data_IF_798825941633
#
_entry.id   IF_798825941633
#
_cell.length_a   1.000
_cell.length_b   1.000
_cell.length_c   1.000
_cell.angle_alpha   90.00
_cell.angle_beta   90.00
_cell.angle_gamma   90.00
#
_symmetry.space_group_name_H-M   'P 1'
#
loop_
_entity.id
_entity.type
_entity.pdbx_description
1 polymer ?
#
# COMPACT_ATOMS: atom_id res chain seq x y z
N UNK A 1 59.12 -37.93 -15.27
CA UNK A 1 57.57 -38.72 -14.48
C UNK A 1 57.38 -37.81 -13.12
N UNK A 2 56.11 -37.42 -13.78
CA UNK A 2 54.94 -37.46 -12.83
C UNK A 2 55.04 -37.45 -11.06
N UNK A 3 54.23 -36.60 -10.49
CA UNK A 3 52.78 -35.73 -10.84
C UNK A 3 52.26 -34.78 -9.78
N UNK A 4 51.50 -33.45 -10.08
CA UNK A 4 50.84 -32.57 -9.65
C UNK A 4 49.53 -33.48 -9.05
N UNK A 5 49.11 -32.98 -8.07
CA UNK A 5 47.48 -32.65 -7.33
C UNK A 5 47.11 -33.13 -5.49
N UNK A 6 46.48 -33.25 -5.12
CA UNK A 6 45.98 -31.94 -4.28
C UNK A 6 45.59 -32.20 -2.57
N UNK A 7 45.31 -31.36 -2.19
CA UNK A 7 44.80 -31.53 -0.60
C UNK A 7 43.06 -32.00 -0.63
N UNK A 8 43.00 -32.29 0.00
CA UNK A 8 41.05 -32.58 0.89
C UNK A 8 40.83 -32.02 1.43
N UNK A 9 39.41 -31.43 1.16
CA UNK A 9 38.50 -30.38 1.33
C UNK A 9 37.73 -30.39 2.72
N UNK A 10 38.18 -29.85 3.90
CA UNK A 10 37.38 -29.35 4.94
C UNK A 10 35.66 -28.45 4.42
N UNK A 11 34.80 -29.17 4.86
CA UNK A 11 33.58 -28.54 4.58
C UNK A 11 33.37 -27.47 5.64
N UNK A 12 33.10 -26.01 5.18
CA UNK A 12 32.41 -24.76 5.70
C UNK A 12 31.60 -24.66 5.76
N UNK A 13 31.21 -25.33 7.15
CA UNK A 13 29.88 -25.31 7.97
C UNK A 13 29.22 -23.28 7.80
N UNK A 14 28.04 -23.49 7.55
CA UNK A 14 27.33 -21.81 7.41
C UNK A 14 27.11 -21.68 9.06
N UNK A 15 28.44 -20.92 9.36
CA UNK A 15 27.50 -20.42 11.08
C UNK A 15 26.90 -19.36 11.01
N UNK A 16 25.32 -19.34 11.37
CA UNK A 16 24.90 -18.32 12.09
C UNK A 16 25.82 -17.25 12.44
N UNK A 17 25.18 -16.35 11.31
CA UNK A 17 25.53 -14.19 11.71
C UNK A 17 24.18 -14.83 12.69
N UNK A 18 24.47 -14.33 13.72
CA UNK A 18 23.49 -13.73 14.36
C UNK A 18 23.92 -11.99 14.55
N UNK A 19 22.42 -11.56 13.95
CA UNK A 19 22.88 -10.29 14.12
C UNK A 19 22.78 -10.18 15.89
N UNK A 20 24.16 -9.44 16.20
CA UNK A 20 24.10 -8.56 17.68
C UNK A 20 22.95 -7.79 17.55
N UNK A 21 21.90 -8.11 18.12
CA UNK A 21 20.62 -6.90 18.66
C UNK A 21 21.61 -5.65 19.18
N UNK A 22 21.87 -4.64 18.38
CA UNK A 22 22.02 -3.26 18.85
C UNK A 22 21.18 -2.69 20.09
N UNK A 23 21.18 -3.21 21.15
CA UNK A 23 20.23 -2.69 22.02
C UNK A 23 20.35 -1.48 21.90
N UNK A 24 18.99 -0.63 21.89
CA UNK A 24 18.70 0.30 21.43
C UNK A 24 20.02 1.45 22.38
N UNK A 25 20.33 2.63 21.77
CA UNK A 25 21.36 3.28 22.30
C UNK A 25 20.85 4.24 23.67
N UNK A 26 21.41 3.69 24.91
CA UNK A 26 21.36 4.12 26.26
C UNK A 26 21.13 5.31 26.37
N UNK A 27 19.98 6.19 25.29
CA UNK A 27 20.01 8.03 25.20
C UNK A 27 18.66 8.16 25.87
N UNK A 28 18.41 7.60 26.90
CA UNK A 28 17.01 7.98 27.69
C UNK A 28 17.34 7.14 29.19
N UNK A 29 18.17 7.58 29.75
CA UNK A 29 18.59 7.42 31.11
C UNK A 29 18.50 9.45 31.86
N UNK A 30 17.34 9.16 32.53
CA UNK A 30 16.49 10.09 32.79
C UNK A 30 15.55 10.98 32.53
N UNK A 31 14.81 10.28 31.56
CA UNK A 31 13.43 10.51 31.44
C UNK A 31 12.46 9.84 32.28
N UNK A 32 11.30 10.69 32.81
CA UNK A 32 10.31 10.09 33.68
C UNK A 32 8.89 10.34 32.63
N UNK A 33 8.67 8.90 32.59
CA UNK A 33 7.40 8.61 31.52
C UNK A 33 6.23 7.88 32.28
N UNK A 34 6.36 7.64 34.02
CA UNK A 34 5.45 7.64 34.45
C UNK A 34 4.21 8.49 33.93
N UNK A 35 3.10 7.80 34.34
CA UNK A 35 2.10 8.98 34.36
C UNK A 35 1.49 8.76 35.74
N UNK A 36 0.65 10.33 36.32
CA UNK A 36 -0.30 9.86 37.50
C UNK A 36 -1.18 10.01 37.23
N UNK A 37 -1.91 8.61 37.31
CA UNK A 37 -3.37 7.85 36.79
C UNK A 37 -3.93 8.55 37.79
N UNK A 38 -4.04 8.86 38.68
CA UNK A 38 -5.09 9.43 39.61
C UNK A 38 -5.54 11.05 38.87
N UNK A 39 -4.97 11.36 38.53
CA UNK A 39 -4.86 13.05 37.90
C UNK A 39 -5.76 13.00 36.10
N UNK A 40 -5.97 11.58 35.69
CA UNK A 40 -6.42 11.21 34.47
C UNK A 40 -7.18 12.14 33.82
N UNK A 41 -8.50 12.21 35.00
CA UNK A 41 -9.77 12.42 34.67
C UNK A 41 -9.72 14.04 34.92
N UNK A 42 -8.95 14.80 35.75
CA UNK A 42 -8.75 16.00 36.40
C UNK A 42 -7.65 17.11 35.81
N UNK A 43 -6.89 16.17 35.00
CA UNK A 43 -5.46 16.87 34.46
C UNK A 43 -5.39 17.05 33.09
N UNK A 44 -5.39 17.19 32.13
CA UNK A 44 -5.15 17.59 30.31
C UNK A 44 -3.56 17.45 30.02
N UNK A 45 -2.80 17.25 31.06
CA UNK A 45 -1.31 17.03 30.82
C UNK A 45 -1.17 15.67 30.71
N UNK A 46 -1.69 15.49 31.77
CA UNK A 46 -1.32 13.74 32.46
C UNK A 46 -2.53 12.85 32.00
N UNK A 47 -3.55 13.02 31.12
CA UNK A 47 -4.82 12.74 30.42
C UNK A 47 -3.91 12.48 28.86
N UNK A 48 -3.17 13.58 28.62
CA UNK A 48 -2.04 13.50 27.16
C UNK A 48 -1.73 12.52 27.40
N UNK A 49 -0.23 12.61 28.43
CA UNK A 49 0.66 11.73 28.18
C UNK A 49 0.39 10.36 28.63
N UNK A 50 -0.80 9.72 29.23
CA UNK A 50 -1.16 8.44 29.52
C UNK A 50 -2.38 8.09 27.85
N UNK A 51 -2.49 9.08 27.51
CA UNK A 51 -3.24 8.53 25.94
C UNK A 51 -1.70 8.13 24.99
N UNK A 52 -1.05 9.16 25.14
CA UNK A 52 0.18 9.14 24.04
C UNK A 52 0.79 7.63 24.28
N UNK A 53 1.21 7.14 25.61
CA UNK A 53 1.56 6.35 26.48
C UNK A 53 1.27 5.01 26.01
N UNK A 54 -0.56 4.70 26.07
CA UNK A 54 -1.46 3.88 25.17
C UNK A 54 -1.66 3.68 24.19
N UNK A 55 -1.52 4.62 23.29
CA UNK A 55 -2.01 4.92 21.99
C UNK A 55 -0.58 4.89 21.08
N UNK A 56 0.70 4.81 21.42
CA UNK A 56 1.81 5.58 20.56
C UNK A 56 2.81 5.11 21.38
N UNK A 57 4.15 6.18 21.65
CA UNK A 57 5.07 6.02 22.90
C UNK A 57 5.52 7.66 23.18
N UNK A 58 5.97 7.84 23.92
CA UNK A 58 6.54 8.93 24.63
C UNK A 58 7.56 9.24 24.13
N UNK A 59 8.72 8.05 23.70
CA UNK A 59 9.97 8.73 23.02
C UNK A 59 9.58 8.59 21.56
N UNK A 60 10.22 10.05 21.09
CA UNK A 60 9.73 10.26 19.46
C UNK A 60 10.40 9.56 19.08
N UNK A 61 10.48 9.39 17.50
CA UNK A 61 10.62 8.62 16.56
C UNK A 61 10.80 7.28 16.56
N UNK A 62 10.82 7.03 17.66
CA UNK A 62 10.55 5.33 17.87
C UNK A 62 9.49 4.64 17.32
N UNK A 63 9.18 3.52 16.04
CA UNK A 63 8.62 3.08 15.41
C UNK A 63 7.88 2.14 16.06
N UNK A 64 6.41 2.02 15.77
CA UNK A 64 5.64 0.91 16.68
C UNK A 64 4.56 0.41 16.14
N UNK A 65 3.69 -0.96 16.03
CA UNK A 65 2.84 -1.39 15.20
C UNK A 65 1.61 -1.72 16.04
N UNK A 66 0.45 -1.12 16.22
CA UNK A 66 -0.73 -1.83 16.38
C UNK A 66 -1.55 -2.96 15.54
N UNK A 67 -1.82 -4.14 15.60
CA UNK A 67 -2.27 -4.97 14.91
C UNK A 67 -3.76 -5.03 15.26
N UNK A 68 -4.75 -5.74 14.27
CA UNK A 68 -5.79 -5.75 14.81
C UNK A 68 -6.50 -7.46 13.93
N UNK A 69 -7.30 -8.27 14.53
CA UNK A 69 -8.05 -8.56 13.73
C UNK A 69 -9.24 -8.74 13.70
N UNK A 70 -11.17 -8.98 12.68
CA UNK A 70 -11.64 -9.02 13.24
C UNK A 70 -12.52 -9.72 12.03
N UNK A 71 -13.95 -9.26 12.14
CA UNK A 71 -15.11 -10.11 11.13
C UNK A 71 -15.79 -8.62 10.38
N UNK A 72 -16.24 -9.36 9.22
CA UNK A 72 -17.40 -8.29 8.74
C UNK A 72 -18.17 -8.74 8.07
N UNK A 73 -19.83 -8.17 8.66
CA UNK A 73 -20.95 -8.85 8.69
C UNK A 73 -21.76 -7.73 7.60
N UNK A 74 -22.52 -7.98 7.27
CA UNK A 74 -23.76 -7.54 6.29
C UNK A 74 -25.11 -7.33 8.03
N UNK A 75 -25.17 -5.99 7.57
CA UNK A 75 -26.16 -5.26 8.73
C UNK A 75 -27.34 -4.70 7.82
N UNK A 76 -28.50 -5.64 7.38
CA UNK A 76 -29.56 -5.42 6.59
C UNK A 76 -31.30 -5.05 7.14
N UNK A 77 -31.68 -4.22 7.25
CA UNK A 77 -33.43 -4.50 7.65
C UNK A 77 -34.09 -5.76 7.46
N UNK A 78 -34.66 -6.46 8.45
CA UNK A 78 -35.25 -7.70 8.31
C UNK A 78 -34.51 -8.85 7.67
N UNK A 79 -33.21 -9.04 7.29
CA UNK A 79 -32.11 -9.79 6.81
C UNK A 79 -31.15 -10.65 7.64
N UNK A 80 -30.84 -11.73 7.68
CA UNK A 80 -29.86 -12.30 8.18
C UNK A 80 -28.84 -11.53 8.28
N UNK A 81 -27.62 -11.43 9.30
CA UNK A 81 -26.51 -11.01 9.19
C UNK A 81 -25.67 -12.10 8.35
N UNK A 82 -24.92 -11.72 7.10
CA UNK A 82 -23.97 -12.80 6.82
C UNK A 82 -22.62 -12.43 6.74
N UNK A 83 -21.38 -12.90 7.03
CA UNK A 83 -20.40 -13.07 7.35
C UNK A 83 -19.87 -12.91 5.73
N UNK A 84 -19.37 -11.67 5.55
CA UNK A 84 -18.63 -11.47 4.03
C UNK A 84 -16.93 -11.58 4.28
N UNK A 85 -16.54 -11.08 5.56
CA UNK A 85 -15.00 -11.36 5.44
C UNK A 85 -14.56 -11.23 6.72
N UNK A 86 -13.27 -12.26 6.80
CA UNK A 86 -12.59 -12.03 7.81
C UNK A 86 -11.56 -10.90 7.39
N UNK A 87 -10.98 -10.03 8.45
CA UNK A 87 -10.64 -9.14 8.27
C UNK A 87 -9.04 -8.31 9.15
N UNK A 88 -8.09 -8.09 8.61
CA UNK A 88 -7.22 -8.51 9.59
C UNK A 88 -6.15 -7.07 9.04
N UNK A 89 -5.41 -6.28 9.79
CA UNK A 89 -4.54 -4.86 9.48
C UNK A 89 -3.77 -4.78 10.91
N UNK A 90 -3.03 -3.54 10.13
CA UNK A 90 -1.67 -2.92 11.38
C UNK A 90 -2.03 -1.63 10.62
N UNK A 91 -1.53 -1.04 11.86
CA UNK A 91 -1.25 0.53 11.95
C UNK A 91 0.55 0.73 12.11
N UNK A 92 0.98 1.27 11.22
CA UNK A 92 2.68 1.47 11.44
C UNK A 92 3.04 3.08 11.77
N UNK A 93 3.66 3.31 13.07
CA UNK A 93 3.70 4.87 13.18
C UNK A 93 4.29 5.35 14.06
N UNK A 94 5.16 6.43 14.10
CA UNK A 94 5.96 7.17 15.11
C UNK A 94 5.26 8.53 15.84
N UNK A 95 5.58 8.47 16.99
CA UNK A 95 5.30 10.01 17.52
C UNK A 95 6.17 10.97 17.30
N UNK A 96 5.56 12.43 17.28
CA UNK A 96 6.83 13.53 17.06
C UNK A 96 6.30 14.53 17.54
N UNK A 97 7.06 15.33 18.46
CA UNK A 97 7.06 16.02 19.63
C UNK A 97 6.42 17.68 18.12
N UNK A 98 5.53 18.36 18.80
CA UNK A 98 5.16 19.18 17.85
C UNK A 98 5.04 20.27 18.75
N UNK A 99 5.11 21.93 19.01
CA UNK A 99 4.29 22.30 19.64
C UNK A 99 2.92 22.41 20.28
N UNK A 100 3.24 22.78 21.19
CA UNK A 100 1.92 21.95 22.43
C UNK A 100 1.22 21.20 22.26
N UNK A 101 1.60 19.42 21.91
CA UNK A 101 2.01 18.52 21.88
C UNK A 101 2.83 17.27 21.19
N UNK A 102 1.32 16.56 20.44
CA UNK A 102 2.28 15.30 20.18
C UNK A 102 1.77 15.18 18.29
N UNK A 103 2.49 14.75 17.31
CA UNK A 103 1.83 14.51 16.18
C UNK A 103 1.85 13.18 15.55
N UNK A 104 1.27 12.16 15.80
CA UNK A 104 1.03 10.44 15.05
C UNK A 104 1.57 10.79 13.59
N UNK A 105 2.73 10.56 13.19
CA UNK A 105 2.95 9.78 12.09
C UNK A 105 2.76 8.53 11.72
N UNK A 106 1.72 7.88 10.44
CA UNK A 106 1.20 6.48 10.40
C UNK A 106 0.67 6.17 9.17
N UNK A 107 0.62 4.70 8.99
CA UNK A 107 0.20 4.65 7.54
C UNK A 107 -0.82 3.33 8.22
N UNK A 108 -1.91 2.95 7.36
CA UNK A 108 -2.97 1.71 7.75
C UNK A 108 -3.04 0.59 6.72
N UNK A 109 -2.53 -0.62 6.79
CA UNK A 109 -3.05 -1.32 6.21
C UNK A 109 -3.96 -2.27 6.41
N UNK A 110 -4.84 -2.59 6.11
CA UNK A 110 -5.53 -4.24 5.89
C UNK A 110 -6.18 -4.79 4.97
N UNK A 111 -6.35 -5.96 4.86
CA UNK A 111 -6.91 -6.69 4.12
C UNK A 111 -8.19 -7.40 4.20
N UNK A 112 -8.83 -8.04 3.30
CA UNK A 112 -9.72 -8.76 3.86
C UNK A 112 -9.94 -9.80 2.97
N UNK A 113 -10.00 -11.21 3.72
CA UNK A 113 -9.81 -12.43 3.81
C UNK A 113 -11.14 -13.28 3.80
N UNK A 114 -11.06 -14.51 2.96
CA UNK A 114 -12.52 -15.20 2.86
C UNK A 114 -12.31 -15.69 4.50
N UNK A 115 -13.44 -16.07 4.81
CA UNK A 115 -13.97 -16.45 6.31
C UNK A 115 -13.51 -17.94 6.15
N UNK A 116 -13.65 -19.15 5.25
CA UNK A 116 -13.42 -20.20 5.10
C UNK A 116 -11.79 -20.85 4.91
N UNK A 117 -11.64 -20.04 4.24
CA UNK A 117 -9.97 -20.69 3.75
C UNK A 117 -9.07 -19.56 4.00
N UNK A 118 -9.01 -18.51 4.98
CA UNK A 118 -8.53 -17.47 5.53
C UNK A 118 -7.71 -16.87 4.66
N UNK A 119 -7.69 -17.00 3.48
CA UNK A 119 -6.84 -16.70 2.35
C UNK A 119 -7.13 -15.21 2.05
N UNK A 120 -6.50 -14.47 1.57
CA UNK A 120 -6.13 -12.88 1.06
C UNK A 120 -7.29 -12.69 0.04
N UNK A 121 -8.39 -12.10 -0.43
CA UNK A 121 -9.19 -12.02 -1.62
C UNK A 121 -8.38 -10.53 -2.58
N UNK A 122 -8.30 -11.60 -3.54
CA UNK A 122 -7.80 -10.60 -4.76
C UNK A 122 -9.37 -10.29 -5.35
N UNK A 123 -9.98 -11.74 -5.38
CA UNK A 123 -11.61 -11.67 -6.18
C UNK A 123 -12.93 -12.09 -5.11
N UNK A 124 -13.72 -11.52 -5.01
CA UNK A 124 -14.72 -12.07 -4.00
C UNK A 124 -16.00 -11.86 -4.98
N UNK A 125 -16.85 -13.11 -4.71
CA UNK A 125 -18.15 -13.34 -5.35
C UNK A 125 -19.21 -12.78 -4.22
N UNK A 126 -19.72 -11.83 -4.47
CA UNK A 126 -20.85 -11.45 -3.59
C UNK A 126 -21.97 -11.86 -3.37
N UNK A 127 -21.99 -12.62 -2.06
CA UNK A 127 -23.27 -13.56 -1.83
C UNK A 127 -24.58 -12.89 -2.16
N UNK A 128 -24.57 -11.68 -1.96
CA UNK A 128 -25.80 -11.07 -2.32
C UNK A 128 -26.29 -10.34 -3.65
N UNK A 129 -25.30 -10.61 -4.45
CA UNK A 129 -25.64 -10.00 -5.95
C UNK A 129 -25.31 -11.24 -6.89
N UNK A 130 -24.64 -11.74 -6.28
CA UNK A 130 -24.16 -13.13 -7.34
C UNK A 130 -22.96 -12.50 -7.98
N UNK A 131 -21.98 -10.96 -8.14
CA UNK A 131 -21.42 -10.48 -8.91
C UNK A 131 -19.83 -10.94 -8.36
N UNK A 132 -18.93 -10.90 -9.24
CA UNK A 132 -17.38 -11.05 -8.84
C UNK A 132 -16.91 -9.87 -9.35
N UNK A 133 -16.47 -9.41 -7.69
CA UNK A 133 -15.72 -8.19 -7.21
C UNK A 133 -14.28 -7.94 -7.35
N UNK A 134 -13.99 -7.41 -7.97
CA UNK A 134 -12.26 -6.99 -7.76
C UNK A 134 -11.86 -6.82 -6.64
N UNK A 135 -11.36 -7.12 -5.48
CA UNK A 135 -11.11 -6.33 -3.91
C UNK A 135 -10.51 -5.61 -3.73
N UNK A 136 -10.94 -4.23 -3.07
CA UNK A 136 -9.66 -3.15 -2.67
C UNK A 136 -9.68 -3.14 -1.48
N UNK A 137 -8.26 -3.38 -1.23
CA UNK A 137 -7.88 -3.82 0.23
C UNK A 137 -7.63 -1.93 0.89
N UNK A 138 -7.62 -1.88 2.26
CA UNK A 138 -7.26 -0.82 2.94
C UNK A 138 -5.59 -0.22 2.87
N UNK A 139 -5.15 0.90 1.86
CA UNK A 139 -4.27 1.20 1.95
C UNK A 139 -4.20 2.62 2.02
N UNK A 140 -4.83 3.49 3.55
CA UNK A 140 -4.23 4.39 3.80
C UNK A 140 -3.02 5.07 4.18
N UNK A 141 -2.62 5.88 3.23
CA UNK A 141 -1.26 6.84 3.58
C UNK A 141 -1.51 8.08 3.12
N UNK A 142 -1.19 8.96 3.57
CA UNK A 142 -0.96 8.83 5.39
C UNK A 142 -2.13 8.77 6.31
N UNK A 143 -1.99 8.91 7.23
CA UNK A 143 -3.39 8.81 8.37
C UNK A 143 -2.94 8.98 9.47
N UNK A 144 -1.86 11.01 9.30
CA UNK A 144 -1.75 11.39 10.56
C UNK A 144 -2.83 12.37 11.49
N UNK A 145 -2.43 11.89 12.80
CA UNK A 145 -3.34 12.70 13.92
C UNK A 145 -2.97 13.53 14.91
N UNK A 146 -2.99 14.52 15.29
CA UNK A 146 -2.26 15.93 15.82
C UNK A 146 -3.37 15.93 17.70
N UNK A 147 -2.45 15.50 18.56
CA UNK A 147 -2.73 15.59 19.78
C UNK A 147 -2.43 16.69 20.46
N UNK A 148 -2.87 18.29 20.52
CA UNK A 148 -2.46 19.20 21.72
C UNK A 148 -2.99 19.37 22.57
N UNK A 149 -2.02 19.77 23.60
CA UNK A 149 -2.62 19.63 25.12
C UNK A 149 -3.78 20.70 25.09
N UNK A 150 -3.69 21.43 24.16
CA UNK A 150 -4.59 22.74 24.02
C UNK A 150 -4.90 23.00 22.66
N UNK A 151 -6.12 22.56 22.32
CA UNK A 151 -6.60 21.91 20.71
C UNK A 151 -7.78 23.77 20.70
N UNK A 152 -8.49 23.24 19.05
CA UNK A 152 -9.08 24.43 18.71
C UNK A 152 -10.67 24.38 20.16
N UNK A 153 -10.88 22.89 20.32
CA UNK A 153 -12.23 22.64 20.88
C UNK A 153 -11.42 22.48 22.44
N UNK A 154 -10.63 23.84 22.93
CA UNK A 154 -10.12 23.66 24.52
C UNK A 154 -9.10 22.45 24.88
N UNK A 155 -9.11 22.00 25.89
CA UNK A 155 -7.94 21.28 26.71
C UNK A 155 -8.14 19.85 26.25
N UNK A 156 -6.99 19.11 26.28
CA UNK A 156 -7.12 17.53 25.28
C UNK A 156 -7.79 17.27 26.79
N UNK A 157 -8.61 15.90 25.93
CA UNK A 157 -9.53 15.48 27.00
C UNK A 157 -9.97 13.47 26.31
N UNK A 158 -9.24 12.56 26.87
CA UNK A 158 -9.50 11.32 25.96
C UNK A 158 -10.51 10.88 27.34
N UNK A 159 -11.92 10.51 26.96
CA UNK A 159 -12.91 9.65 28.05
C UNK A 159 -11.81 8.68 28.75
N UNK A 160 -11.63 7.91 30.04
CA UNK A 160 -11.54 7.12 30.35
C UNK A 160 -12.66 6.71 31.63
N UNK A 161 -12.85 5.34 31.41
CA UNK A 161 -13.27 4.44 32.50
C UNK A 161 -12.38 3.50 33.78
N UNK A 162 -12.65 4.14 34.79
CA UNK A 162 -11.81 2.71 35.89
C UNK A 162 -12.35 1.60 36.55
N UNK A 163 -11.78 0.34 36.39
CA UNK A 163 -12.21 -0.45 37.69
C UNK A 163 -11.29 -1.01 37.92
N UNK A 164 -10.98 -0.94 39.37
CA UNK A 164 -9.55 -1.40 40.25
C UNK A 164 -8.34 -1.22 39.55
N UNK A 165 -7.55 -1.92 38.67
CA UNK A 165 -6.13 -1.49 38.31
C UNK A 165 -6.65 -1.55 36.77
N UNK A 166 -7.52 -1.05 36.11
CA UNK A 166 -8.03 -1.43 35.01
C UNK A 166 -8.16 -0.37 34.42
N UNK A 167 -7.92 0.44 33.02
CA UNK A 167 -8.15 1.63 32.90
C UNK A 167 -8.71 1.69 31.09
N UNK A 168 -9.67 1.85 30.98
CA UNK A 168 -10.56 1.98 29.63
C UNK A 168 -10.67 3.30 28.86
N UNK A 169 -9.61 3.72 27.91
CA UNK A 169 -9.65 4.52 26.81
C UNK A 169 -11.03 4.27 25.88
N UNK A 170 -11.72 5.21 26.28
CA UNK A 170 -12.75 4.97 24.72
C UNK A 170 -13.18 5.99 23.74
N UNK A 171 -13.47 6.24 22.86
CA UNK A 171 -13.70 6.72 21.79
C UNK A 171 -14.78 6.45 20.90
N UNK A 172 -15.76 7.54 20.90
CA UNK A 172 -17.27 7.69 19.98
C UNK A 172 -17.69 8.34 18.96
N UNK A 173 -17.38 8.08 17.97
CA UNK A 173 -16.77 8.67 16.55
C UNK A 173 -17.58 8.33 15.92
N UNK A 174 -18.73 9.61 15.64
CA UNK A 174 -19.69 9.95 14.83
C UNK A 174 -19.60 10.49 13.62
N UNK A 175 -19.10 10.35 12.17
CA UNK A 175 -18.61 10.72 11.08
C UNK A 175 -19.81 10.82 10.24
N UNK A 176 -20.12 12.14 10.10
CA UNK A 176 -20.84 12.53 8.46
C UNK A 176 -20.06 13.14 7.86
N UNK A 177 -20.08 13.54 6.85
CA UNK A 177 -19.10 14.48 5.82
C UNK A 177 -19.30 14.06 4.44
N UNK A 178 -19.14 15.15 3.22
CA UNK A 178 -19.23 15.40 1.78
C UNK A 178 -18.15 14.66 1.84
N UNK A 179 -18.81 12.98 0.70
CA UNK A 179 -17.65 11.54 0.32
C UNK A 179 -17.26 12.22 -0.82
N UNK A 180 -15.31 12.27 -0.64
CA UNK A 180 -15.19 12.34 -2.01
C UNK A 180 -15.34 11.85 -2.92
N UNK A 181 -15.93 10.64 -3.21
CA UNK A 181 -16.52 9.66 -4.19
C UNK A 181 -18.06 9.81 -4.02
N UNK A 182 -18.69 10.53 -5.56
CA UNK A 182 -20.10 11.17 -5.83
C UNK A 182 -20.50 9.49 -6.03
N UNK A 183 -21.87 9.83 -6.00
CA UNK A 183 -22.79 8.71 -6.87
C UNK A 183 -22.91 9.01 -8.75
N UNK A 184 -22.64 10.19 -8.59
CA UNK A 184 -22.25 10.36 -10.72
C UNK A 184 -20.96 9.87 -11.17
N UNK A 185 -19.75 9.67 -10.06
CA UNK A 185 -18.75 9.35 -10.40
C UNK A 185 -18.85 7.71 -10.46
N UNK A 186 -19.83 7.19 -9.71
CA UNK A 186 -19.25 5.29 -9.82
C UNK A 186 -20.83 5.15 -8.79
N UNK A 187 -22.14 4.51 -9.30
CA UNK A 187 -23.35 4.35 -9.11
C UNK A 187 -23.42 3.17 -8.21
N UNK A 188 -22.50 2.43 -8.99
CA UNK A 188 -23.01 1.21 -8.63
C UNK A 188 -22.60 0.68 -7.39
N UNK A 189 -21.60 1.44 -7.28
CA UNK A 189 -20.60 1.50 -5.42
C UNK A 189 -21.29 2.18 -4.51
N UNK A 190 -21.49 3.59 -5.24
CA UNK A 190 -21.74 4.57 -4.09
C UNK A 190 -22.83 4.68 -3.44
N UNK A 191 -22.91 4.82 -2.11
CA UNK A 191 -24.66 4.27 -1.32
C UNK A 191 -25.17 6.06 -1.18
N UNK A 192 -24.08 6.95 -0.80
CA UNK A 192 -24.63 8.27 -1.20
C UNK A 192 -23.66 9.41 -1.14
N UNK A 193 -23.42 10.77 -1.51
CA UNK A 193 -22.71 11.31 -1.84
C UNK A 193 -22.19 12.17 -0.52
N UNK A 194 -23.26 11.70 0.88
CA UNK A 194 -22.46 11.80 2.30
C UNK A 194 -22.06 10.75 2.98
N UNK A 195 -20.70 10.80 3.52
CA UNK A 195 -20.03 9.54 3.77
C UNK A 195 -21.04 9.84 4.93
N UNK A 196 -21.07 8.13 5.67
CA UNK A 196 -21.48 8.07 7.46
C UNK A 196 -20.76 7.20 7.61
N UNK A 197 -20.80 6.81 9.03
CA UNK A 197 -20.31 5.79 10.10
C UNK A 197 -20.07 6.07 11.35
N UNK A 198 -20.10 4.93 12.45
CA UNK A 198 -19.68 5.39 13.41
C UNK A 198 -18.62 4.37 14.10
N UNK A 199 -17.63 4.76 14.56
CA UNK A 199 -16.46 4.03 14.65
C UNK A 199 -16.51 4.11 16.48
N UNK A 200 -16.38 2.99 16.80
CA UNK A 200 -16.30 2.87 18.43
C UNK A 200 -15.05 1.96 19.04
N UNK A 201 -14.54 3.26 19.52
CA UNK A 201 -13.06 2.24 19.81
C UNK A 201 -12.98 2.14 21.41
N UNK A 202 -11.88 1.01 22.18
CA UNK A 202 -11.93 1.06 23.20
C UNK A 202 -10.55 0.53 23.36
N UNK A 203 -9.18 1.18 24.27
CA UNK A 203 -8.05 0.64 24.35
C UNK A 203 -8.00 -0.04 26.19
N UNK A 204 -7.38 -0.78 26.64
CA UNK A 204 -6.92 -1.77 27.78
C UNK A 204 -5.87 -1.48 27.91
N UNK A 205 -5.68 -0.78 29.35
CA UNK A 205 -4.55 -0.58 29.85
C UNK A 205 -4.28 -1.35 31.32
N UNK A 206 -3.54 -1.31 31.76
CA UNK A 206 -3.27 -1.51 33.29
C UNK A 206 -2.88 -0.09 33.95
N UNK A 207 -2.89 0.07 34.97
CA UNK A 207 -2.79 1.49 36.00
C UNK A 207 -0.89 1.45 36.56
N UNK A 208 -0.51 0.21 36.47
CA UNK A 208 0.52 -0.04 36.84
C UNK A 208 1.81 -0.05 35.34
N UNK A 209 1.42 -0.29 34.56
CA UNK A 209 1.82 0.30 33.10
C UNK A 209 1.98 1.63 32.51
N UNK A 210 0.76 2.19 33.45
CA UNK A 210 0.95 3.33 32.90
C UNK A 210 2.13 4.57 33.87
N UNK A 211 1.86 3.51 35.32
CA UNK A 211 2.80 4.76 36.43
C UNK A 211 4.33 4.08 35.86
N UNK A 212 5.00 3.34 35.09
CA UNK A 212 6.19 2.52 35.14
C UNK A 212 6.98 4.20 34.06
N UNK A 213 7.97 4.55 35.35
CA UNK A 213 8.94 5.71 34.80
C UNK A 213 9.77 4.94 33.71
N UNK A 214 10.07 4.05 33.37
CA UNK A 214 11.63 3.54 32.58
C UNK A 214 10.65 3.10 31.22
N UNK A 215 9.49 2.67 31.40
CA UNK A 215 8.66 2.34 29.81
C UNK A 215 7.96 3.80 29.23
N UNK A 216 8.65 4.00 27.96
CA UNK A 216 7.63 4.87 27.40
C UNK A 216 6.17 4.85 26.75
N UNK A 217 6.14 3.67 26.65
CA UNK A 217 4.73 2.98 26.13
C UNK A 217 3.90 2.66 27.16
N UNK A 218 3.11 1.74 27.09
CA UNK A 218 1.81 0.58 27.91
C UNK A 218 1.65 -0.25 26.62
N UNK A 219 1.80 -1.50 27.28
CA UNK A 219 1.19 -3.02 26.84
C UNK A 219 -0.71 -2.07 26.82
N UNK A 220 -0.98 -2.36 25.55
CA UNK A 220 -2.47 -1.62 25.10
C UNK A 220 -2.99 -3.20 24.51
N UNK A 221 -3.93 -3.58 24.89
CA UNK A 221 -5.21 -4.16 24.11
C UNK A 221 -6.25 -3.18 23.54
N UNK A 222 -7.00 -3.51 22.34
CA UNK A 222 -8.19 -2.81 22.13
C UNK A 222 -9.20 -3.46 21.50
N UNK A 223 -10.63 -2.96 21.35
CA UNK A 223 -11.64 -3.55 20.55
C UNK A 223 -11.73 -1.74 19.59
N UNK A 224 -12.44 -2.72 18.25
CA UNK A 224 -13.11 -1.53 17.67
C UNK A 224 -14.25 -2.34 16.68
N UNK A 225 -15.07 -1.27 17.04
CA UNK A 225 -16.53 -1.69 16.17
C UNK A 225 -16.93 -0.41 15.20
N UNK A 226 -17.13 -0.73 13.89
CA UNK A 226 -17.48 0.03 13.00
C UNK A 226 -18.78 -0.15 12.13
N UNK A 227 -19.59 0.45 12.07
CA UNK A 227 -20.64 0.94 11.28
C UNK A 227 -20.52 1.59 10.36
N UNK A 228 -20.57 1.43 9.05
CA UNK A 228 -20.05 2.14 7.90
C UNK A 228 -21.10 1.63 6.76
N UNK A 229 -20.92 2.38 5.58
CA UNK A 229 -21.67 2.31 4.50
C UNK A 229 -20.93 0.76 3.57
N UNK A 230 -21.50 0.23 2.85
CA UNK A 230 -20.84 -0.55 1.57
C UNK A 230 -19.69 0.24 0.96
N UNK A 231 -18.77 -1.20 0.74
CA UNK A 231 -17.44 -0.71 0.54
C UNK A 231 -17.61 -0.43 -1.30
N UNK A 232 -17.11 0.96 -1.81
CA UNK A 232 -17.10 0.79 -3.36
C UNK A 232 -17.28 -0.30 -4.21
N UNK A 233 -16.42 -1.09 -3.69
CA UNK A 233 -15.71 -2.36 -4.83
C UNK A 233 -16.78 -3.44 -4.55
N UNK A 234 -17.86 -3.59 -3.53
CA UNK A 234 -19.21 -4.54 -3.68
C UNK A 234 -20.19 -4.30 -4.80
N UNK A 235 -20.34 -2.89 -5.11
CA UNK A 235 -21.08 -2.88 -5.85
C UNK A 235 -22.71 -3.12 -5.71
N UNK A 236 -22.93 -2.25 -4.68
CA UNK A 236 -24.00 -2.32 -3.40
C UNK A 236 -24.39 -1.18 -3.62
N UNK A 237 -24.41 0.47 -4.07
CA UNK A 237 -24.68 1.34 -4.12
C UNK A 237 -26.13 1.65 -4.05
N UNK A 238 -27.40 1.04 -4.78
CA UNK A 238 -28.25 1.23 -4.40
C UNK A 238 -28.94 0.16 -3.41
N UNK A 239 -28.12 -0.94 -2.91
CA UNK A 239 -28.55 -1.78 -1.88
C UNK A 239 -29.11 -0.97 -0.50
N UNK A 240 -29.94 -1.03 0.06
CA UNK A 240 -29.83 -0.84 1.68
C UNK A 240 -29.37 -1.74 2.37
N UNK A 241 -28.79 -1.30 3.96
CA UNK A 241 -27.82 -1.95 4.83
C UNK A 241 -26.25 -0.97 4.74
N UNK A 242 -25.72 -1.47 5.86
CA UNK A 242 -24.16 -1.56 6.49
C UNK A 242 -23.58 -2.25 6.29
N UNK A 243 -22.59 -1.92 6.84
CA UNK A 243 -21.26 -3.19 6.80
C UNK A 243 -21.28 -3.33 8.43
N UNK A 244 -20.89 -3.86 9.21
CA UNK A 244 -20.50 -3.98 10.80
C UNK A 244 -19.33 -4.85 10.70
N UNK A 245 -18.38 -3.85 11.30
CA UNK A 245 -16.96 -4.72 11.67
C UNK A 245 -16.79 -4.67 13.07
N UNK A 246 -16.45 -5.74 13.33
CA UNK A 246 -16.30 -5.99 14.78
C UNK A 246 -14.72 -6.68 14.91
N UNK A 247 -13.47 -5.44 15.37
CA UNK A 247 -11.96 -6.06 15.78
C UNK A 247 -11.61 -6.09 16.90
N UNK A 248 -10.88 -6.39 17.25
CA UNK A 248 -9.84 -6.92 18.32
C UNK A 248 -8.69 -6.53 18.43
N UNK A 249 -7.35 -5.96 18.99
CA UNK A 249 -6.05 -5.91 18.68
C UNK A 249 -5.35 -5.42 19.92
N UNK A 250 -3.85 -5.57 19.57
CA UNK A 250 -2.82 -4.95 20.59
C UNK A 250 -1.93 -4.16 19.68
N UNK A 251 -0.94 -3.64 20.99
CA UNK A 251 0.38 -3.29 20.14
C UNK A 251 1.21 -4.36 20.18
N UNK A 252 1.78 -4.68 19.15
CA UNK A 252 2.87 -5.56 19.19
C UNK A 252 4.18 -5.50 19.58
N UNK A 253 5.07 -6.45 20.24
CA UNK A 253 6.07 -6.09 21.18
C UNK A 253 7.77 -5.63 19.98
N UNK A 254 7.82 -6.66 19.11
CA UNK A 254 8.46 -6.48 18.14
C UNK A 254 8.26 -5.79 17.08
N UNK A 255 7.01 -5.23 17.26
CA UNK A 255 6.84 -4.16 16.21
C UNK A 255 6.04 -4.68 14.84
N UNK A 256 6.46 -4.38 13.45
CA UNK A 256 6.47 -5.45 12.42
C UNK A 256 6.68 -6.90 12.13
N UNK A 257 7.87 -6.73 12.74
CA UNK A 257 8.57 -8.47 12.85
C UNK A 257 7.08 -9.26 13.58
N UNK A 258 6.27 -8.94 14.63
CA UNK A 258 5.28 -10.13 15.05
C UNK A 258 4.06 -10.16 14.02
N UNK A 259 3.61 -9.49 13.34
CA UNK A 259 2.79 -9.53 12.11
C UNK A 259 3.16 -11.34 11.76
N UNK A 260 1.71 -11.66 11.32
CA UNK A 260 1.56 -13.14 10.42
C UNK A 260 2.55 -13.13 9.44
N UNK A 261 3.25 -14.34 8.98
CA UNK A 261 3.73 -14.53 8.10
C UNK A 261 3.09 -13.91 6.31
N UNK A 262 1.87 -14.63 6.28
CA UNK A 262 0.83 -14.02 5.51
C UNK A 262 0.61 -12.88 5.36
N UNK A 263 0.15 -11.81 6.53
CA UNK A 263 0.74 -10.53 6.29
C UNK A 263 1.85 -9.59 5.60
N UNK A 264 3.06 -10.20 6.36
CA UNK A 264 4.30 -9.45 6.13
C UNK A 264 4.62 -10.11 4.41
N UNK A 265 4.17 -11.38 4.22
CA UNK A 265 4.63 -11.76 2.63
C UNK A 265 3.95 -10.87 1.76
N UNK A 266 2.52 -10.50 1.77
CA UNK A 266 1.82 -9.57 1.38
C UNK A 266 2.14 -7.95 1.22
N UNK A 267 2.99 -7.74 2.28
CA UNK A 267 3.35 -6.25 2.42
C UNK A 267 4.63 -6.24 1.70
N UNK A 268 5.57 -7.22 1.74
CA UNK A 268 6.86 -6.98 0.90
C UNK A 268 6.59 -7.27 -0.21
N UNK A 269 5.75 -8.31 -0.69
CA UNK A 269 5.57 -8.40 -1.97
C UNK A 269 4.77 -7.00 -2.73
N UNK A 270 3.64 -6.11 -2.54
CA UNK A 270 2.85 -5.66 -2.94
C UNK A 270 3.32 -4.08 -2.18
N UNK A 271 3.63 -4.07 -1.44
CA UNK A 271 3.32 -2.82 -0.58
C UNK A 271 4.77 -2.25 0.07
N UNK A 272 5.84 -2.13 -0.04
CA UNK A 272 6.75 -2.56 1.05
C UNK A 272 6.96 -1.09 1.62
N UNK A 273 6.56 -0.03 1.71
CA UNK A 273 6.28 0.89 2.14
C UNK A 273 5.81 0.65 3.22
N UNK A 274 5.19 0.03 3.66
CA UNK A 274 4.01 -0.37 5.24
C UNK A 274 5.19 -1.54 5.98
N UNK A 275 6.54 -1.71 5.56
CA UNK A 275 7.39 -2.28 6.28
C UNK A 275 8.01 -0.97 7.68
N UNK A 276 7.73 -0.10 7.24
CA UNK A 276 8.48 1.04 8.59
C UNK A 276 7.24 1.69 8.42
N UNK A 277 7.43 2.73 9.29
CA UNK A 277 6.29 4.19 9.81
C UNK A 277 6.92 5.26 9.01
N UNK A 278 6.82 6.45 8.21
CA UNK A 278 6.83 7.25 8.36
C UNK A 278 7.58 8.53 8.76
N UNK A 279 8.64 9.11 8.07
CA UNK A 279 9.40 9.89 8.83
C UNK A 279 8.90 11.27 8.63
N UNK A 280 8.23 11.38 7.60
CA UNK A 280 8.03 12.89 7.03
C UNK A 280 6.58 12.95 7.64
N UNK A 281 6.26 14.36 7.54
CA UNK A 281 5.08 14.75 7.61
C UNK A 281 4.27 15.11 6.11
N UNK A 282 3.03 14.28 5.75
CA UNK A 282 2.58 14.51 4.67
C UNK A 282 0.89 15.10 4.57
N UNK A 283 0.48 15.71 3.83
CA UNK A 283 -1.22 15.34 3.90
C UNK A 283 -1.82 15.58 2.37
N UNK A 284 -2.86 15.72 1.93
CA UNK A 284 -3.60 15.43 3.03
C UNK A 284 -4.04 14.07 3.51
N UNK A 285 -4.63 13.58 4.04
CA UNK A 285 -4.86 11.95 4.96
C UNK A 285 -5.52 11.68 3.91
N UNK A 286 -4.89 10.35 3.61
CA UNK A 286 -6.11 9.25 3.00
C UNK A 286 -7.15 8.69 3.95
N UNK A 287 -7.81 8.15 2.73
CA UNK A 287 -8.99 7.30 3.39
C UNK A 287 -9.44 6.10 2.46
N UNK A 288 -9.95 4.71 2.96
CA UNK A 288 -10.32 4.43 2.17
C UNK A 288 -10.90 4.54 0.81
N UNK A 289 -11.86 5.88 1.17
CA UNK A 289 -12.76 6.58 -0.41
C UNK A 289 -11.73 7.43 -1.26
N UNK A 290 -11.10 8.02 -0.56
CA UNK A 290 -9.98 8.83 -1.24
C UNK A 290 -9.12 7.74 -2.10
N UNK A 291 -8.99 6.91 -1.60
CA UNK A 291 -7.69 6.14 -2.43
C UNK A 291 -8.55 5.17 -3.44
N UNK A 292 -9.83 4.98 -3.11
CA UNK A 292 -11.01 4.20 -4.29
C UNK A 292 -10.89 5.00 -5.52
N UNK A 293 -11.06 6.08 -5.33
CA UNK A 293 -10.94 7.09 -6.22
C UNK A 293 -9.84 7.46 -6.69
N UNK A 294 -8.98 7.19 -6.31
CA UNK A 294 -7.42 7.14 -7.12
C UNK A 294 -7.38 6.34 -8.12
N UNK A 295 -7.86 5.09 -7.66
CA UNK A 295 -8.36 4.02 -8.24
C UNK A 295 -8.60 3.76 -9.38
N UNK A 296 -10.13 4.32 -9.11
CA UNK A 296 -10.77 4.80 -10.50
C UNK A 296 -10.29 5.29 -11.31
N UNK A 297 -9.83 6.64 -11.18
CA UNK A 297 -9.17 7.87 -11.72
C UNK A 297 -8.24 7.23 -12.52
N UNK A 298 -7.41 6.21 -12.03
CA UNK A 298 -6.23 5.01 -13.06
C UNK A 298 -6.70 4.46 -13.91
N UNK A 299 -7.44 3.61 -13.38
CA UNK A 299 -8.39 2.70 -14.52
C UNK A 299 -9.82 3.41 -15.14
N UNK A 300 -10.01 4.38 -15.57
CA UNK A 300 -11.29 4.88 -16.37
C UNK A 300 -12.55 4.91 -15.62
N UNK A 301 -13.01 6.28 -14.47
CA UNK A 301 -14.63 5.82 -14.21
C UNK A 301 -15.40 5.17 -15.21
N UNK A 302 -15.94 4.03 -15.08
CA UNK A 302 -16.93 3.41 -15.22
C UNK A 302 -17.97 4.27 -15.68
N UNK A 303 -18.65 5.14 -16.23
CA UNK A 303 -20.35 5.91 -16.85
C UNK A 303 -21.37 4.87 -16.59
N UNK A 304 -22.21 5.51 -16.81
CA UNK A 304 -23.45 4.54 -16.71
C UNK A 304 -24.41 4.02 -17.62
N UNK A 305 -23.60 4.76 -19.03
CA UNK A 305 -23.85 4.33 -20.49
C UNK A 305 -22.56 3.12 -21.05
N UNK A 306 -22.03 2.48 -19.83
CA UNK A 306 -20.69 1.57 -19.91
C UNK A 306 -19.10 2.15 -20.82
N UNK A 307 -19.11 3.33 -20.84
CA UNK A 307 -17.79 4.20 -21.32
C UNK A 307 -17.16 3.89 -19.78
N UNK A 308 -15.89 4.80 -20.67
CA UNK A 308 -14.73 5.33 -19.23
C UNK A 308 -14.32 6.49 -19.58
N UNK A 309 -14.55 7.24 -18.36
CA UNK A 309 -14.03 8.41 -18.36
C UNK A 309 -12.66 8.74 -17.77
N UNK A 310 -12.11 9.34 -18.57
CA UNK A 310 -10.77 9.78 -18.29
C UNK A 310 -11.54 11.25 -18.38
N UNK A 311 -10.77 11.78 -17.09
CA UNK A 311 -10.72 13.62 -16.78
C UNK A 311 -10.41 14.01 -18.38
N UNK A 312 -11.51 14.78 -18.48
CA UNK A 312 -11.70 15.76 -19.67
C UNK A 312 -10.67 17.05 -20.08
N UNK A 313 -9.88 16.85 -20.54
CA UNK A 313 -9.15 18.32 -20.57
C UNK A 313 -8.83 18.20 -22.34
N UNK A 314 -10.27 19.76 -22.47
CA UNK A 314 -10.33 20.00 -24.02
C UNK A 314 -11.10 19.63 -25.00
N UNK A 315 -12.35 19.68 -25.60
CA UNK A 315 -13.14 20.01 -26.34
C UNK A 315 -12.41 20.71 -28.01
N UNK A 316 -12.59 19.89 -29.00
CA UNK A 316 -12.58 20.38 -30.35
C UNK A 316 -11.10 19.74 -31.41
N UNK A 317 -11.90 19.00 -31.97
CA UNK A 317 -11.85 18.48 -33.25
C UNK A 317 -12.63 18.03 -33.62
N UNK A 318 -12.98 17.55 -34.92
CA UNK A 318 -14.56 16.82 -35.56
C UNK A 318 -13.60 15.88 -36.30
N UNK A 319 -15.09 15.21 -36.35
CA UNK A 319 -15.68 14.31 -37.74
C UNK A 319 -14.47 13.16 -37.88
N UNK A 320 -15.91 12.19 -38.44
CA UNK A 320 -15.97 10.77 -39.66
C UNK A 320 -14.91 9.46 -38.80
N UNK A 321 -15.36 8.78 -38.42
CA UNK A 321 -16.59 7.76 -39.63
C UNK A 321 -17.16 6.28 -38.58
N UNK A 322 -18.34 5.96 -39.29
CA UNK A 322 -18.60 4.76 -38.27
C UNK A 322 -17.84 3.16 -38.40
N UNK A 323 -18.56 2.19 -37.33
CA UNK A 323 -19.24 1.04 -37.93
C UNK A 323 -17.91 -0.08 -37.29
N UNK A 324 -19.02 -0.91 -35.96
CA UNK A 324 -18.61 -2.08 -35.65
C UNK A 324 -17.88 -3.29 -36.29
N UNK A 325 -17.57 -4.23 -35.15
CA UNK A 325 -16.55 -5.38 -34.85
C UNK A 325 -15.40 -5.97 -34.86
N UNK A 326 -15.35 -7.02 -33.82
CA UNK A 326 -14.56 -7.65 -33.45
C UNK A 326 -13.06 -7.17 -33.25
N UNK A 327 -12.75 -7.02 -31.95
CA UNK A 327 -11.06 -6.91 -31.04
C UNK A 327 -10.03 -7.77 -32.04
N UNK A 328 -9.51 -7.42 -32.95
CA UNK A 328 -7.94 -8.08 -33.23
C UNK A 328 -7.41 -6.88 -32.21
N UNK A 329 -6.07 -7.70 -31.72
CA UNK A 329 -5.39 -6.97 -31.15
C UNK A 329 -4.49 -6.00 -31.69
N UNK A 330 -4.76 -4.81 -32.36
CA UNK A 330 -3.67 -4.22 -33.33
C UNK A 330 -2.42 -3.68 -33.03
N UNK A 331 -1.74 -4.03 -31.73
CA UNK A 331 -0.98 -3.22 -31.24
C UNK A 331 0.45 -3.56 -32.45
N UNK A 332 1.96 -2.13 -32.46
CA UNK A 332 2.38 -2.37 -33.56
C UNK A 332 3.36 -3.05 -33.24
N UNK A 333 4.19 -3.84 -33.97
CA UNK A 333 5.27 -4.16 -34.01
C UNK A 333 6.51 -3.16 -34.03
N UNK A 334 7.60 -2.80 -33.39
CA UNK A 334 8.48 -1.95 -33.57
C UNK A 334 10.06 -2.81 -33.64
N UNK A 335 10.76 -2.51 -34.52
CA UNK A 335 12.43 -2.95 -34.66
C UNK A 335 12.82 -1.91 -33.73
N UNK A 336 14.07 -2.01 -33.26
CA UNK A 336 14.88 -0.88 -32.79
C UNK A 336 15.47 0.23 -33.19
N UNK A 337 15.28 0.01 -34.67
CA UNK A 337 16.26 0.92 -35.23
C UNK A 337 14.42 1.66 -35.43
N UNK A 338 13.20 1.44 -35.41
CA UNK A 338 11.87 2.20 -35.51
C UNK A 338 11.42 2.81 -34.16
N UNK A 339 11.71 2.32 -33.47
CA UNK A 339 11.60 2.87 -31.72
C UNK A 339 12.73 3.69 -32.11
N UNK A 340 14.01 3.89 -32.01
CA UNK A 340 14.78 5.27 -32.30
C UNK A 340 14.08 6.08 -33.08
N UNK A 341 13.50 6.42 -33.74
CA UNK A 341 12.71 7.78 -34.56
C UNK A 341 12.04 8.18 -33.66
N UNK A 342 11.67 7.49 -32.33
CA UNK A 342 10.51 7.53 -30.67
C UNK A 342 11.48 8.34 -29.72
N UNK A 343 12.20 8.71 -30.01
CA UNK A 343 13.72 9.30 -29.04
C UNK A 343 13.90 10.88 -28.30
N UNK A 344 12.67 11.45 -28.64
CA UNK A 344 12.20 12.48 -28.29
C UNK A 344 13.01 13.77 -28.70
N UNK A 345 14.05 13.86 -29.10
CA UNK A 345 14.71 14.66 -30.34
C UNK A 345 13.75 16.03 -31.20
N UNK A 346 12.93 15.19 -31.88
CA UNK A 346 11.68 15.67 -32.79
C UNK A 346 10.84 16.47 -31.56
N UNK A 347 10.25 17.33 -31.87
CA UNK A 347 9.33 18.03 -30.82
C UNK A 347 7.96 17.66 -31.13
N UNK A 348 7.93 17.17 -32.49
CA UNK A 348 6.50 16.91 -33.48
C UNK A 348 6.18 15.55 -33.26
N UNK A 349 7.27 14.65 -32.87
CA UNK A 349 6.63 13.19 -32.29
C UNK A 349 6.77 12.82 -31.00
N UNK A 350 6.24 11.75 -31.02
CA UNK A 350 5.73 11.35 -29.88
C UNK A 350 6.90 10.67 -29.12
N UNK A 351 7.44 9.98 -28.22
CA UNK A 351 8.06 9.37 -27.41
C UNK A 351 8.38 8.48 -27.14
N UNK A 352 8.73 7.42 -27.12
CA UNK A 352 8.49 5.99 -26.70
C UNK A 352 9.67 5.53 -25.53
N UNK A 353 9.07 4.27 -24.76
CA UNK A 353 10.14 3.71 -24.64
C UNK A 353 9.96 1.95 -24.33
N UNK A 354 10.87 1.10 -24.48
CA UNK A 354 10.58 -0.05 -24.70
C UNK A 354 10.67 -0.57 -22.87
N UNK A 355 10.24 -1.32 -22.70
CA UNK A 355 10.41 -1.71 -20.92
C UNK A 355 9.90 -3.25 -21.13
N UNK A 356 11.32 -4.02 -20.77
CA UNK A 356 10.90 -5.56 -20.96
C UNK A 356 9.49 -6.25 -22.17
N UNK A 357 10.67 -5.32 -23.18
CA UNK A 357 9.87 -5.50 -24.74
C UNK A 357 8.36 -4.57 -25.25
N UNK A 358 7.81 -4.53 -23.80
CA UNK A 358 6.62 -3.54 -24.14
C UNK A 358 6.82 -1.96 -24.38
N UNK A 359 6.72 -1.54 -25.45
CA UNK A 359 6.80 0.06 -26.01
C UNK A 359 5.32 0.48 -25.23
N UNK A 360 6.28 1.66 -24.37
CA UNK A 360 4.95 3.05 -23.91
C UNK A 360 4.93 4.18 -24.52
N UNK A 361 4.23 4.95 -24.79
CA UNK A 361 4.30 6.15 -24.92
C UNK A 361 4.13 7.12 -23.87
N UNK A 362 5.54 7.71 -24.09
CA UNK A 362 6.24 8.71 -22.76
C UNK A 362 5.35 10.11 -23.08
N UNK A 363 4.62 10.47 -24.16
CA UNK A 363 5.19 11.61 -24.20
C UNK A 363 4.52 12.60 -23.54
N UNK A 364 3.55 11.95 -22.75
CA UNK A 364 2.89 12.96 -21.24
C UNK A 364 3.68 13.43 -20.47
N UNK A 365 4.85 13.18 -20.33
CA UNK A 365 6.31 13.00 -19.57
C UNK A 365 7.21 14.03 -20.40
N UNK A 366 7.24 14.42 -21.67
CA UNK A 366 7.65 15.33 -22.55
C UNK A 366 8.53 16.35 -21.64
N UNK A 367 8.37 16.77 -20.86
CA UNK A 367 9.60 17.73 -20.26
C UNK A 367 10.63 16.67 -19.46
N UNK A 368 10.82 15.34 -19.15
CA UNK A 368 11.58 14.81 -18.35
C UNK A 368 12.36 13.99 -19.88
N UNK A 369 11.68 13.28 -20.77
CA UNK A 369 12.27 12.99 -21.58
C UNK A 369 12.67 13.06 -22.89
N UNK A 370 12.33 14.65 -23.25
CA UNK A 370 12.86 15.25 -24.67
C UNK A 370 14.68 15.52 -24.86
N UNK A 371 15.17 15.73 -25.81
CA UNK A 371 16.60 15.78 -25.62
C UNK A 371 16.65 16.94 -24.94
N UNK A 372 17.64 16.85 -23.79
CA UNK A 372 18.47 17.55 -23.07
C UNK A 372 18.24 17.49 -21.52
N UNK A 373 17.04 16.51 -21.47
CA UNK A 373 16.83 16.03 -20.19
C UNK A 373 16.89 14.98 -19.56
N UNK A 374 16.93 15.26 -17.72
CA UNK A 374 17.51 14.21 -17.30
C UNK A 374 17.41 12.75 -17.68
N UNK A 375 16.16 12.36 -18.42
CA UNK A 375 15.80 10.99 -18.62
C UNK A 375 16.08 10.71 -19.91
N UNK A 376 16.67 11.45 -20.71
CA UNK A 376 16.25 11.23 -22.69
C UNK A 376 17.03 9.76 -23.06
N UNK A 377 18.03 9.58 -22.42
CA UNK A 377 19.36 8.76 -22.76
C UNK A 377 17.98 7.04 -22.60
N UNK A 378 17.02 7.57 -21.64
CA UNK A 378 16.31 5.90 -22.16
C UNK A 378 14.83 5.91 -23.20
N UNK A 379 14.93 6.97 -23.92
CA UNK A 379 13.66 7.22 -24.59
C UNK A 379 14.09 6.56 -25.91
N UNK A 380 13.45 6.16 -26.54
CA UNK A 380 13.84 5.13 -28.10
C UNK A 380 14.62 3.94 -28.28
N UNK A 381 14.48 3.49 -26.96
CA UNK A 381 15.49 2.19 -26.61
C UNK A 381 14.86 1.65 -25.87
N UNK A 382 15.44 0.19 -25.60
CA UNK A 382 14.94 -0.63 -24.50
C UNK A 382 15.59 -0.66 -23.61
N UNK A 383 15.08 -0.09 -21.97
CA UNK A 383 15.27 0.54 -21.26
C UNK A 383 15.31 -0.32 -19.84
N UNK A 384 15.07 -1.24 -19.46
CA UNK A 384 15.04 -2.66 -18.69
C UNK A 384 16.05 -2.70 -17.59
N UNK A 385 16.95 -2.95 -18.14
CA UNK A 385 18.47 -2.62 -17.53
C UNK A 385 18.77 -1.48 -16.67
N UNK A 386 18.47 -0.10 -16.90
CA UNK A 386 18.91 1.21 -16.36
C UNK A 386 18.00 1.07 -15.28
N UNK A 387 17.00 0.54 -15.49
CA UNK A 387 15.83 0.60 -14.56
C UNK A 387 16.09 -0.51 -13.05
N UNK A 388 17.39 -1.60 -13.58
CA UNK A 388 17.76 -2.22 -12.06
C UNK A 388 18.64 -1.49 -11.88
N UNK A 389 19.81 -1.13 -12.96
CA UNK A 389 21.20 -0.49 -12.32
C UNK A 389 21.23 0.74 -12.07
N UNK A 390 19.89 1.40 -11.72
CA UNK A 390 20.16 3.14 -11.65
C UNK A 390 21.48 3.84 -12.48
N UNK A 391 22.02 3.12 -13.70
CA UNK A 391 23.17 4.03 -14.29
C UNK A 391 22.35 4.27 -15.85
N UNK A 392 22.06 5.40 -15.83
CA UNK A 392 21.39 5.97 -17.05
C UNK A 392 22.72 6.61 -18.40
N UNK A 393 23.87 5.84 -17.73
CA UNK A 393 24.84 6.20 -19.17
C UNK A 393 25.07 4.48 -19.51
N UNK A 394 24.18 3.58 -19.13
CA UNK A 394 24.55 2.24 -19.47
C UNK A 394 23.81 1.49 -20.70
N UNK A 395 22.79 3.12 -21.51
CA UNK A 395 22.43 2.28 -22.14
C UNK A 395 23.12 1.96 -23.76
N UNK A 396 23.34 0.85 -23.86
CA UNK A 396 24.05 0.12 -25.00
C UNK A 396 22.88 -0.52 -25.55
N UNK A 397 23.23 -1.24 -26.75
CA UNK A 397 22.86 -2.55 -27.47
C UNK A 397 23.12 -3.51 -27.00
N UNK A 398 23.94 -4.29 -26.61
CA UNK A 398 24.27 -4.87 -25.93
C UNK A 398 23.34 -5.17 -24.38
N UNK A 399 22.99 -4.37 -23.90
CA UNK A 399 22.01 -4.53 -22.97
C UNK A 399 20.26 -4.54 -22.81
N UNK A 400 20.52 -5.65 -24.04
CA UNK A 400 19.20 -6.07 -24.00
C UNK A 400 18.69 -7.58 -23.79
N UNK A 401 20.09 -8.52 -23.31
CA UNK A 401 20.02 -9.69 -22.72
C UNK A 401 19.53 -9.80 -21.19
N UNK A 402 17.90 -10.17 -20.86
CA UNK A 402 17.67 -10.23 -19.33
C UNK A 402 17.96 -12.00 -18.95
N UNK A 403 19.03 -12.56 -19.44
CA UNK A 403 19.00 -13.58 -19.31
C UNK A 403 19.63 -14.28 -18.24
N UNK A 404 20.19 -13.48 -17.28
CA UNK A 404 21.09 -13.23 -16.13
C UNK A 404 20.49 -12.08 -15.08
N UNK A 405 19.58 -11.99 -14.85
CA UNK A 405 18.54 -11.25 -13.76
C UNK A 405 18.71 -12.29 -12.79
N UNK A 406 19.22 -11.60 -11.78
CA UNK A 406 19.22 -12.33 -10.13
C UNK A 406 17.00 -12.49 -9.90
N UNK A 407 16.42 -13.57 -9.24
CA UNK A 407 14.89 -13.11 -9.20
C UNK A 407 14.64 -11.93 -8.03
N UNK A 408 15.52 -10.95 -7.56
CA UNK A 408 15.26 -9.79 -6.80
C UNK A 408 15.25 -8.65 -8.10
N UNK A 409 15.91 -8.63 -9.48
CA UNK A 409 15.73 -7.94 -10.43
C UNK A 409 14.36 -8.48 -11.10
N UNK A 410 14.14 -9.51 -11.14
CA UNK A 410 13.48 -9.67 -12.11
C UNK A 410 12.16 -9.32 -11.71
N UNK A 411 11.97 -9.55 -10.51
CA UNK A 411 10.82 -8.66 -9.50
C UNK A 411 10.49 -7.43 -9.85
N UNK A 412 12.18 -6.28 -9.62
CA UNK A 412 11.95 -5.21 -9.78
C UNK A 412 11.81 -4.56 -11.16
N UNK A 413 12.32 -5.57 -12.39
CA UNK A 413 11.62 -5.33 -13.64
C UNK A 413 10.36 -5.07 -13.65
N UNK A 414 9.59 -6.13 -12.86
CA UNK A 414 8.23 -6.82 -13.09
C UNK A 414 7.56 -5.16 -12.81
N UNK A 415 7.80 -4.74 -11.32
CA UNK A 415 6.99 -3.32 -10.69
C UNK A 415 7.53 -2.43 -11.58
N UNK A 416 8.41 -1.84 -12.33
CA UNK A 416 9.29 -1.10 -13.40
C UNK A 416 7.98 -1.21 -14.83
N UNK A 417 7.74 -2.23 -15.10
CA UNK A 417 6.83 -2.81 -15.78
C UNK A 417 5.36 -2.12 -15.55
N UNK A 418 5.02 -3.01 -14.43
CA UNK A 418 3.74 -2.44 -13.72
C UNK A 418 3.24 -0.99 -13.59
N UNK A 419 4.40 -0.65 -13.05
CA UNK A 419 4.18 0.95 -12.82
C UNK A 419 4.27 1.98 -14.44
N UNK A 420 4.98 1.51 -15.55
CA UNK A 420 4.67 1.94 -16.80
C UNK A 420 3.73 1.50 -17.34
N UNK A 421 3.07 0.43 -17.03
CA UNK A 421 1.71 -0.38 -18.14
C UNK A 421 0.60 0.68 -16.95
N UNK A 422 0.50 1.40 -15.78
CA UNK A 422 -0.55 2.19 -15.23
C UNK A 422 -0.54 3.36 -15.40
N UNK A 423 0.95 4.02 -15.82
CA UNK A 423 1.12 5.73 -15.89
C UNK A 423 0.76 5.79 -17.54
N UNK A 424 1.59 4.83 -18.65
CA UNK A 424 1.45 5.17 -19.57
C UNK A 424 0.95 4.44 -20.87
N UNK A 425 0.21 5.07 -21.90
CA UNK A 425 -0.46 4.18 -22.83
C UNK A 425 0.82 3.03 -23.25
N UNK A 426 0.17 1.39 -23.85
CA UNK A 426 1.06 0.88 -24.51
C UNK A 426 0.73 0.82 -25.98
N UNK A 427 2.01 1.09 -26.54
CA UNK A 427 1.50 1.67 -28.24
C UNK A 427 1.85 0.13 -28.69
N UNK A 428 2.97 -0.56 -28.37
CA UNK A 428 3.25 -1.99 -29.40
C UNK A 428 4.01 -2.86 -28.66
N UNK A 429 5.01 -3.32 -28.75
CA UNK A 429 6.04 -4.56 -28.64
C UNK A 429 7.35 -4.60 -29.22
N UNK A 430 8.71 -4.96 -28.54
CA UNK A 430 9.74 -4.44 -29.59
C UNK A 430 9.72 -5.69 -30.32
N UNK A 431 10.42 -5.74 -31.77
CA UNK A 431 10.56 -7.27 -32.45
C UNK A 431 12.19 -7.80 -31.78
N UNK A 432 12.01 -9.34 -31.60
CA UNK A 432 12.64 -10.34 -31.64
C UNK A 432 13.23 -10.12 -29.81
N UNK A 433 12.54 -9.46 -29.63
CA UNK A 433 12.91 -9.19 -28.02
C UNK A 433 12.94 -11.06 -27.19
N UNK A 434 13.92 -11.32 -26.65
CA UNK A 434 14.51 -12.72 -25.92
C UNK A 434 13.90 -13.14 -24.33
N UNK A 435 12.55 -13.10 -24.21
CA UNK A 435 12.62 -13.07 -22.66
C UNK A 435 13.19 -13.77 -22.45
N UNK A 436 13.38 -13.87 -20.64
CA UNK A 436 14.43 -14.94 -20.15
C UNK A 436 14.19 -16.54 -20.26
N UNK A 437 12.47 -16.71 -20.72
CA UNK A 437 12.12 -17.99 -20.54
C UNK A 437 12.43 -18.32 -21.99
N UNK A 438 12.84 -17.48 -22.66
CA UNK A 438 12.86 -18.04 -24.35
C UNK A 438 14.11 -19.12 -24.33
N UNK A 439 15.18 -18.38 -23.73
CA UNK A 439 16.63 -18.51 -23.84
C UNK A 439 16.74 -20.28 -23.27
N UNK A 440 16.28 -20.46 -21.83
CA UNK A 440 16.02 -21.47 -21.22
C UNK A 440 15.07 -22.72 -22.00
N UNK A 441 14.54 -22.69 -22.95
CA UNK A 441 13.72 -22.87 -23.85
C UNK A 441 14.50 -23.91 -24.85
N UNK A 442 15.50 -23.05 -25.45
CA UNK A 442 16.68 -23.47 -26.21
C UNK A 442 17.77 -23.65 -25.87
N UNK A 443 17.87 -23.80 -24.30
CA UNK A 443 18.70 -24.65 -24.13
C UNK A 443 18.67 -25.70 -23.28
N UNK A 444 17.40 -26.13 -22.69
CA UNK A 444 16.98 -27.54 -23.13
C UNK A 444 16.69 -28.35 -24.20
N UNK A 445 16.01 -27.24 -24.88
CA UNK A 445 16.25 -27.98 -26.56
C UNK A 445 17.46 -28.87 -26.87
N UNK A 446 18.56 -28.01 -26.87
CA UNK A 446 20.20 -27.95 -27.21
C UNK A 446 20.75 -29.40 -26.07
N UNK A 447 20.08 -29.57 -25.20
CA UNK A 447 20.78 -30.38 -24.17
C UNK A 447 19.86 -31.70 -24.57
N UNK A 448 18.43 -31.74 -24.97
CA UNK A 448 17.83 -32.81 -25.42
C UNK A 448 18.59 -33.36 -26.55
N UNK A 449 19.11 -32.67 -27.87
CA UNK A 449 19.65 -33.00 -28.77
C UNK A 449 20.84 -33.58 -28.75
N UNK A 450 21.94 -33.29 -28.07
CA UNK A 450 23.20 -33.62 -27.70
C UNK A 450 23.29 -34.45 -27.05
N UNK A 451 22.67 -35.59 -26.08
CA UNK A 451 23.02 -36.82 -25.47
C UNK A 451 22.34 -37.99 -26.63
N UNK A 452 23.74 -38.72 -27.27
CA UNK A 452 23.79 -39.64 -28.25
C UNK A 452 23.54 -41.06 -27.51
#
# INVERSE_FOLDING_TARGET
MRQRKPAPHGRLSIASRFVEQQEPSNKHLGQDFAVQTDLLQSDSSENLKGFIKTRGCLTPDVPFVFWWSGDIYSLIEDEPSRHLFEFEGFNIGRMKRVDGGWRLLTRELAVYKDPKTHEILEHWKNPLTDELCEVVHVLNDPVNQEFLLRGPRGSFKAPIVRNGSDIFWHAEIFLKYPSPLKREMFPQGIQNDEYQSAELFQFYTKEEDLKRADCPYSPSQFSWVRIGQWLPFMKMGDRPGRLLYHCRGKRLERGYEDLSPQIRTFVERYHPQYMDAPTNYSTPNETSWTYFKKLLSRRGFPRADGTRAHESSNELLSSSATSTNSVKDNRKMFTLEELNEYDGSDPNKPIYISIRGIVFDVTKGRRHYRKGETYHSLVGREASRVFLTGDLNSVSKENMDLNNLTDKQRIDLEHWVEYFTQEYPQVGYLMNWQSPESGRRRERRRQEHNHP
#
